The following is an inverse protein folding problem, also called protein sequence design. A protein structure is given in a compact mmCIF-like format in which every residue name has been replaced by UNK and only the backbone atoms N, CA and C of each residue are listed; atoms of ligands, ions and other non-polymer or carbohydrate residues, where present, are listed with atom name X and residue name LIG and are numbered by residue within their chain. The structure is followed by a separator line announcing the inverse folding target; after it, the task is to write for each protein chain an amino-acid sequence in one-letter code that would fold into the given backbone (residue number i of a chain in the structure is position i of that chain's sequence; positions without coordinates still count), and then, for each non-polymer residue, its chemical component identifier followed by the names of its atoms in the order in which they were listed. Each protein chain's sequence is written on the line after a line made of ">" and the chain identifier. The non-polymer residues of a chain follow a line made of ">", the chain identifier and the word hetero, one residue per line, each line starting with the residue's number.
data_IF_949113600639
#
_entry.id   IF_949113600639
#
_cell.length_a   1.000
_cell.length_b   1.000
_cell.length_c   1.000
_cell.angle_alpha   90.00
_cell.angle_beta   90.00
_cell.angle_gamma   90.00
#
_symmetry.space_group_name_H-M   'P 1'
#
loop_
_entity.id
_entity.type
_entity.pdbx_description
1 polymer ?
#
# COMPACT_ATOMS: atom_id res chain seq x y z
N UNK A 1 -1.19 3.91 30.59
CA UNK A 1 -1.95 3.71 29.62
C UNK A 1 -1.42 4.37 28.04
N UNK A 2 -0.88 5.11 28.35
CA UNK A 2 -0.36 6.00 27.30
C UNK A 2 1.01 5.52 26.84
N UNK A 3 2.03 5.09 27.85
CA UNK A 3 3.13 4.32 27.02
C UNK A 3 2.73 2.98 26.34
N UNK A 4 1.80 2.48 26.85
CA UNK A 4 1.01 1.28 26.25
C UNK A 4 0.85 1.78 24.34
N UNK A 5 0.06 2.65 24.70
CA UNK A 5 -0.49 3.02 23.27
C UNK A 5 0.58 4.04 21.75
N UNK A 6 1.74 4.66 22.95
CA UNK A 6 2.79 4.82 22.31
C UNK A 6 3.63 3.78 20.91
N UNK A 7 4.04 2.50 22.58
CA UNK A 7 4.55 1.41 21.81
C UNK A 7 3.58 0.79 20.68
N UNK A 8 2.99 0.62 20.79
CA UNK A 8 1.82 0.33 19.59
C UNK A 8 1.53 1.15 18.59
N UNK A 9 1.45 2.46 19.02
CA UNK A 9 1.53 3.13 17.30
C UNK A 9 3.18 3.08 16.33
N UNK A 10 4.02 2.92 17.94
CA UNK A 10 5.26 2.80 17.36
C UNK A 10 5.19 1.48 16.40
N UNK A 11 4.77 0.29 16.67
CA UNK A 11 4.84 -1.07 16.46
C UNK A 11 4.32 -1.15 14.90
N UNK A 12 3.18 -0.48 14.61
CA UNK A 12 1.99 -0.02 13.41
C UNK A 12 3.02 0.54 12.86
N UNK A 13 3.55 1.39 13.15
CA UNK A 13 4.47 2.40 12.04
C UNK A 13 5.22 1.78 11.66
N UNK A 14 6.00 1.11 11.66
CA UNK A 14 7.11 0.38 11.76
C UNK A 14 6.74 -0.83 10.63
N UNK A 15 5.61 -2.04 11.09
CA UNK A 15 5.02 -2.65 10.25
C UNK A 15 4.85 -2.01 9.50
N UNK A 16 3.89 -0.75 8.92
CA UNK A 16 3.10 -0.36 7.76
C UNK A 16 4.33 0.22 6.95
N UNK A 17 5.08 1.03 7.49
CA UNK A 17 6.58 0.98 6.78
C UNK A 17 7.66 -0.31 5.81
N UNK A 18 7.21 -1.22 6.95
CA UNK A 18 7.86 -2.36 6.05
C UNK A 18 7.18 -2.87 5.46
N UNK A 19 6.43 -3.06 5.19
CA UNK A 19 5.20 -3.48 4.08
C UNK A 19 5.23 -2.82 2.85
N UNK A 20 4.85 -1.31 3.20
CA UNK A 20 5.09 -0.14 2.03
C UNK A 20 6.09 -0.26 1.43
N UNK A 21 7.12 -0.16 2.15
CA UNK A 21 8.24 -0.68 1.29
C UNK A 21 8.82 -1.62 0.53
N UNK A 22 8.17 -2.69 1.19
CA UNK A 22 8.21 -4.34 0.25
C UNK A 22 7.78 -3.80 -0.79
N UNK A 23 6.04 -3.66 -0.81
CA UNK A 23 5.27 -3.20 -2.12
C UNK A 23 6.09 -2.29 -3.06
N UNK A 24 6.72 -1.06 -2.75
CA UNK A 24 7.19 -0.23 -3.35
C UNK A 24 8.70 -0.24 -3.97
N UNK A 25 9.67 -0.73 -3.23
CA UNK A 25 10.95 -1.09 -3.75
C UNK A 25 11.69 -2.33 -3.55
N UNK A 26 11.09 -3.70 -2.89
CA UNK A 26 11.65 -4.62 -2.53
C UNK A 26 12.74 -4.55 -1.80
N UNK A 27 12.83 -4.56 -0.34
CA UNK A 27 14.34 -4.43 -0.02
C UNK A 27 15.26 -5.61 0.20
N UNK A 28 14.45 -6.83 -0.46
CA UNK A 28 15.32 -7.76 -0.42
C UNK A 28 15.79 -8.34 -1.81
N UNK A 29 17.27 -8.83 -1.98
CA UNK A 29 17.26 -9.59 -3.53
C UNK A 29 16.00 -10.80 -4.06
N UNK A 30 16.10 -10.50 -5.22
CA UNK A 30 15.11 -10.90 -6.07
C UNK A 30 13.89 -10.54 -5.68
N UNK A 31 13.32 -9.44 -5.77
CA UNK A 31 11.68 -9.42 -6.32
C UNK A 31 11.46 -10.60 -7.48
N UNK A 32 10.04 -11.04 -7.36
CA UNK A 32 9.71 -11.42 -8.07
C UNK A 32 8.78 -10.14 -9.46
N UNK A 33 9.07 -10.78 -10.62
CA UNK A 33 9.10 -9.19 -11.74
C UNK A 33 7.33 -9.33 -11.30
N UNK A 34 7.17 -7.53 -11.60
CA UNK A 34 5.56 -7.47 -11.62
C UNK A 34 4.93 -7.19 -9.91
N UNK A 35 5.89 -7.22 -9.49
CA UNK A 35 5.31 -6.84 -7.58
C UNK A 35 5.63 -5.70 -7.27
N UNK A 36 6.89 -4.58 -7.81
CA UNK A 36 7.23 -3.63 -7.22
C UNK A 36 6.73 -2.35 -7.98
N UNK A 37 6.64 -1.59 -7.20
CA UNK A 37 5.69 -0.48 -8.14
C UNK A 37 6.41 0.48 -8.29
N UNK A 38 7.94 0.70 -8.15
CA UNK A 38 8.99 1.81 -8.68
C UNK A 38 10.08 0.97 -9.68
N UNK A 39 10.52 -0.22 -9.66
CA UNK A 39 11.79 -1.15 -10.22
C UNK A 39 11.20 -1.40 -11.47
N UNK A 40 9.65 -1.78 -11.33
CA UNK A 40 9.42 -2.54 -12.42
C UNK A 40 8.89 -1.90 -14.30
N UNK A 41 9.43 -2.28 -14.96
CA UNK A 41 9.23 -1.80 -16.39
C UNK A 41 7.73 -1.70 -16.45
N UNK A 42 7.41 -0.90 -17.05
CA UNK A 42 5.83 -0.21 -17.62
C UNK A 42 5.71 -1.27 -18.56
N UNK A 43 4.21 -1.83 -17.96
CA UNK A 43 3.45 -2.80 -18.59
C UNK A 43 3.67 -4.20 -17.50
N UNK A 44 4.43 -4.20 -16.94
CA UNK A 44 4.64 -5.24 -15.85
C UNK A 44 4.30 -5.69 -14.42
N UNK A 45 3.78 -4.34 -13.92
CA UNK A 45 3.19 -3.98 -12.31
C UNK A 45 2.08 -4.70 -12.98
N UNK A 46 1.69 -5.90 -11.90
CA UNK A 46 -0.16 -6.70 -12.10
C UNK A 46 -0.92 -5.52 -11.96
N UNK A 47 -1.07 -5.00 -10.90
CA UNK A 47 -2.00 -4.63 -10.57
C UNK A 47 -2.70 -3.39 -11.60
N UNK A 48 -1.28 -2.07 -11.36
CA UNK A 48 -1.84 -1.18 -12.79
C UNK A 48 -1.62 -1.35 -14.06
N UNK A 49 -0.80 -2.25 -14.43
CA UNK A 49 -1.36 -2.76 -16.38
C UNK A 49 -2.73 -3.53 -16.25
N UNK A 50 -2.65 -4.40 -15.66
CA UNK A 50 -4.61 -4.95 -15.91
C UNK A 50 -5.56 -3.90 -15.41
N UNK A 51 -4.92 -2.53 -14.72
CA UNK A 51 -6.21 -2.16 -14.55
C UNK A 51 -6.05 -0.86 -15.86
N UNK A 52 -5.36 -0.53 -16.15
CA UNK A 52 -5.10 0.08 -17.92
C UNK A 52 -5.57 -1.24 -18.98
N UNK A 53 -5.22 -1.98 -18.80
CA UNK A 53 -5.83 -2.53 -20.08
C UNK A 53 -7.21 -3.04 -19.99
N UNK A 54 -7.63 -3.68 -19.05
CA UNK A 54 -9.31 -3.74 -18.82
C UNK A 54 -10.25 -2.27 -18.40
N UNK A 55 -9.33 -1.38 -17.92
CA UNK A 55 -10.13 -0.23 -18.06
C UNK A 55 -9.84 0.55 -19.60
N UNK A 56 -9.30 0.60 -19.58
CA UNK A 56 -8.70 1.28 -21.65
C UNK A 56 -8.25 2.37 -21.02
N UNK A 57 -8.05 2.77 -20.00
CA UNK A 57 -7.41 4.07 -19.13
C UNK A 57 -5.89 4.06 -19.46
N UNK A 58 -5.15 4.33 -20.67
CA UNK A 58 -3.10 4.77 -20.43
C UNK A 58 -3.30 5.44 -19.37
N UNK A 59 -3.97 6.22 -18.61
CA UNK A 59 -3.08 7.07 -17.78
C UNK A 59 -2.63 6.23 -15.83
N UNK A 60 -3.11 4.96 -16.04
CA UNK A 60 -2.63 3.92 -14.64
C UNK A 60 -1.42 3.41 -14.85
N UNK A 61 -1.29 3.50 -16.00
CA UNK A 61 -0.18 2.85 -16.26
C UNK A 61 1.08 3.45 -17.18
N UNK A 62 2.06 3.72 -17.50
CA UNK A 62 3.04 3.79 -15.94
C UNK A 62 2.74 5.33 -15.13
N UNK A 63 1.83 5.91 -15.69
CA UNK A 63 1.64 7.60 -14.58
C UNK A 63 0.73 7.24 -13.50
N UNK A 64 -0.31 6.35 -13.41
CA UNK A 64 -0.70 6.33 -12.29
C UNK A 64 -0.41 5.49 -11.39
N UNK A 65 0.63 4.78 -11.57
CA UNK A 65 1.68 3.62 -11.08
C UNK A 65 2.70 4.54 -9.82
N UNK A 66 3.48 5.71 -10.73
CA UNK A 66 4.28 6.22 -10.00
C UNK A 66 3.82 7.70 -9.24
N UNK A 67 2.54 8.03 -9.52
CA UNK A 67 1.97 9.11 -9.11
C UNK A 67 1.37 8.55 -7.54
N UNK A 68 0.94 6.91 -8.05
CA UNK A 68 0.65 6.44 -6.08
C UNK A 68 1.92 6.04 -5.66
N UNK A 69 2.94 5.66 -5.77
CA UNK A 69 4.03 5.14 -5.27
C UNK A 69 4.85 6.58 -4.57
N UNK A 70 4.60 7.62 -5.09
CA UNK A 70 5.14 9.24 -5.05
C UNK A 70 4.27 9.53 -3.37
N UNK A 71 2.67 9.09 -3.88
CA UNK A 71 2.38 9.39 -2.60
C UNK A 71 2.21 7.90 -1.04
N UNK A 72 2.69 6.66 -1.48
CA UNK A 72 3.31 5.71 -0.57
C UNK A 72 4.32 6.47 0.08
N UNK A 73 5.28 6.99 -1.00
CA UNK A 73 6.36 7.15 -0.10
C UNK A 73 6.33 8.58 1.16
N UNK A 74 5.67 9.94 0.44
CA UNK A 74 5.36 10.42 1.58
C UNK A 74 4.65 9.84 2.39
N UNK A 75 3.83 9.03 2.27
CA UNK A 75 2.97 8.57 3.85
C UNK A 75 4.06 7.41 4.65
N UNK A 76 5.00 7.02 4.14
CA UNK A 76 6.29 6.48 5.02
C UNK A 76 7.00 7.56 5.35
N UNK A 77 7.52 8.58 4.83
CA UNK A 77 8.24 9.36 5.51
C UNK A 77 7.43 10.32 6.73
N UNK A 78 5.83 10.19 6.49
CA UNK A 78 5.14 10.79 7.86
C UNK A 78 5.14 10.00 8.81
N UNK A 79 5.25 8.69 8.47
CA UNK A 79 4.26 7.54 9.85
C UNK A 79 5.83 7.55 10.81
N UNK A 80 7.56 8.10 9.99
CA UNK A 80 8.83 8.04 10.53
C UNK A 80 8.67 8.69 11.50
N UNK A 81 7.90 10.28 11.55
CA UNK A 81 7.95 11.31 11.98
C UNK A 81 6.64 10.91 13.13
N UNK A 82 6.49 10.98 14.47
CA UNK A 82 5.82 10.95 15.38
C UNK A 82 4.62 11.84 15.35
N UNK A 83 5.17 13.08 15.03
CA UNK A 83 3.96 14.56 14.73
C UNK A 83 2.81 14.18 13.22
N UNK A 84 3.56 13.71 12.47
CA UNK A 84 2.89 13.62 11.19
C UNK A 84 2.69 12.20 11.22
N UNK A 85 2.11 11.19 11.67
CA UNK A 85 2.13 9.94 11.85
C UNK A 85 0.31 9.69 11.59
N UNK A 86 -0.29 9.76 12.07
CA UNK A 86 -2.05 10.36 11.99
C UNK A 86 -2.26 10.66 10.64
N UNK A 87 -1.63 11.48 10.01
CA UNK A 87 -1.40 12.00 8.57
C UNK A 87 -0.90 10.53 7.66
N UNK A 88 0.62 10.37 7.73
CA UNK A 88 0.84 9.39 6.78
C UNK A 88 -0.03 8.12 6.83
N UNK A 89 -0.79 7.76 8.12
CA UNK A 89 -1.63 6.92 8.29
C UNK A 89 -2.54 6.95 7.27
N UNK A 90 -3.25 8.17 7.53
CA UNK A 90 -4.71 8.85 6.67
C UNK A 90 -4.32 8.58 5.03
N UNK A 91 -2.88 8.95 4.87
CA UNK A 91 -3.09 8.58 3.25
C UNK A 91 -2.58 7.18 3.06
N UNK A 92 -2.33 6.26 3.74
CA UNK A 92 -1.75 4.67 3.26
C UNK A 92 -3.53 4.48 3.70
N UNK A 93 -4.44 4.70 3.86
CA UNK A 93 -5.62 4.40 4.23
C UNK A 93 -6.12 4.69 3.21
N UNK A 94 -6.34 6.00 2.78
CA UNK A 94 -7.06 6.65 1.51
C UNK A 94 -6.48 5.58 0.40
N UNK A 95 -4.95 5.42 0.01
CA UNK A 95 -4.72 5.01 -1.27
C UNK A 95 -5.38 3.77 -1.04
N UNK A 96 -4.94 2.54 -0.07
CA UNK A 96 -5.90 1.10 0.18
C UNK A 96 -6.97 1.29 0.05
N UNK A 97 -7.56 2.20 0.86
CA UNK A 97 -9.44 2.13 0.02
C UNK A 97 -9.45 2.13 -1.63
N UNK A 98 -8.68 3.07 -1.90
CA UNK A 98 -8.49 3.36 -3.22
C UNK A 98 -8.37 2.09 -4.48
N UNK A 99 -7.29 1.39 -3.34
CA UNK A 99 -7.06 -0.09 -4.62
C UNK A 99 -7.65 -1.10 -4.10
N UNK A 100 -8.37 -1.41 -2.43
CA UNK A 100 -9.57 -2.28 -2.48
C UNK A 100 -10.71 -2.04 -3.37
N UNK A 101 -11.24 -0.43 -3.40
CA UNK A 101 -12.36 -0.20 -4.95
C UNK A 101 -11.86 -0.75 -5.93
N UNK A 102 -10.87 -0.19 -6.44
CA UNK A 102 -10.02 -1.20 -8.06
C UNK A 102 -10.10 -2.37 -7.60
N UNK A 103 -9.50 -3.40 -6.74
CA UNK A 103 -10.11 -4.90 -6.17
C UNK A 103 -11.53 -4.91 -6.62
N UNK A 104 -12.40 -4.61 -6.02
CA UNK A 104 -13.63 -4.77 -6.26
C UNK A 104 -14.50 -4.50 -7.35
N UNK A 105 -13.55 -3.51 -8.10
CA UNK A 105 -14.24 -3.25 -9.48
C UNK A 105 -14.07 -4.44 -10.57
N UNK A 106 -14.82 -4.79 -12.06
CA UNK A 106 -14.94 -5.23 -12.64
C UNK A 106 -13.54 -5.04 -13.38
N UNK A 107 -13.02 -4.60 -13.08
CA UNK A 107 -11.14 -4.28 -13.90
C UNK A 107 -10.39 -5.12 -13.35
N UNK A 108 -10.01 -5.43 -12.17
CA UNK A 108 -9.10 -5.93 -11.44
C UNK A 108 -9.46 -7.37 -10.94
N UNK A 109 -10.19 -7.50 -10.00
CA UNK A 109 -10.46 -8.82 -9.17
C UNK A 109 -9.92 -8.88 -8.06
N UNK A 110 -10.12 -9.84 -7.30
CA UNK A 110 -9.67 -9.92 -6.20
C UNK A 110 -8.47 -10.92 -6.45
N UNK A 111 -8.16 -11.72 -7.38
CA UNK A 111 -7.25 -12.97 -8.05
C UNK A 111 -6.63 -12.17 -9.12
N UNK A 112 -5.36 -12.18 -9.02
CA UNK A 112 -5.09 -11.58 -9.90
C UNK A 112 -3.73 -12.54 -10.76
N UNK A 113 -3.17 -12.15 -11.79
CA UNK A 113 -2.06 -13.09 -12.08
C UNK A 113 -0.14 -12.78 -11.66
N UNK A 114 0.32 -13.77 -10.79
CA UNK A 114 1.52 -13.75 -10.16
C UNK A 114 2.64 -13.15 -11.00
N UNK A 115 2.96 -12.53 -12.41
CA UNK A 115 2.97 -11.92 -13.56
C UNK A 115 2.73 -11.89 -14.40
N UNK A 116 2.55 -10.67 -15.06
CA UNK A 116 2.29 -10.10 -16.14
C UNK A 116 1.88 -10.92 -17.62
N UNK A 117 1.13 -11.57 -17.54
CA UNK A 117 0.50 -12.70 -18.82
C UNK A 117 0.84 -13.93 -18.31
N UNK A 118 0.57 -14.40 -16.87
CA UNK A 118 0.79 -15.62 -16.23
C UNK A 118 -0.21 -16.15 -16.40
N UNK A 119 -1.19 -17.66 -16.58
CA UNK A 119 -1.91 -18.27 -16.15
C UNK A 119 -1.61 -18.19 -14.88
N UNK A 120 -0.64 -18.65 -13.87
CA UNK A 120 -0.87 -19.23 -12.48
C UNK A 120 -1.22 -17.41 -11.79
N UNK A 121 -3.03 -17.73 -10.89
CA UNK A 121 -3.12 -17.20 -10.27
C UNK A 121 -2.45 -16.87 -8.18
N UNK A 122 -2.48 -15.78 -7.97
CA UNK A 122 -1.59 -14.92 -6.56
C UNK A 122 -3.11 -15.44 -5.39
N UNK A 123 -4.04 -16.10 -5.91
CA UNK A 123 -4.53 -16.53 -4.67
C UNK A 123 -5.44 -15.56 -3.84
N UNK A 124 -5.70 -14.18 -4.40
CA UNK A 124 -5.93 -13.22 -3.62
C UNK A 124 -4.74 -12.29 -2.48
N UNK A 125 -3.12 -12.68 -2.82
CA UNK A 125 -2.81 -12.30 -1.69
C UNK A 125 -2.81 -10.81 -1.85
N UNK A 126 -2.21 -10.00 -3.04
CA UNK A 126 -2.41 -8.86 -3.11
C UNK A 126 -3.54 -8.09 -2.47
N UNK A 127 -4.77 -8.53 -2.86
CA UNK A 127 -6.24 -8.36 -2.18
C UNK A 127 -5.88 -8.16 -0.36
N UNK A 128 -5.70 -9.34 -0.06
CA UNK A 128 -5.67 -9.44 1.27
C UNK A 128 -4.39 -8.67 2.00
N UNK A 129 -3.35 -8.32 1.44
CA UNK A 129 -2.33 -7.87 1.63
C UNK A 129 -3.06 -6.11 1.76
N UNK A 130 -3.41 -5.66 1.22
CA UNK A 130 -3.88 -4.23 0.94
C UNK A 130 -5.07 -4.11 1.83
N UNK A 131 -6.17 -4.86 2.48
CA UNK A 131 -6.81 -5.04 3.30
C UNK A 131 -6.04 -4.67 4.74
N UNK A 132 -5.13 -5.86 4.95
CA UNK A 132 -4.44 -5.65 5.72
C UNK A 132 -3.55 -4.38 6.19
N UNK A 133 -3.06 -3.30 5.24
CA UNK A 133 -2.67 -2.67 5.22
C UNK A 133 -3.69 -1.39 5.75
N UNK A 134 -4.86 -1.75 5.35
CA UNK A 134 -5.85 -0.56 5.47
C UNK A 134 -6.22 -0.94 6.85
N UNK A 135 -6.14 -2.02 7.05
CA UNK A 135 -6.73 -2.05 8.61
C UNK A 135 -5.71 -1.17 10.22
N UNK A 136 -4.64 -1.96 9.76
CA UNK A 136 -3.38 -1.77 10.18
C UNK A 136 -3.14 -0.14 10.53
N UNK A 137 -3.47 0.37 9.25
CA UNK A 137 -3.19 2.17 8.70
C UNK A 137 -5.04 2.79 10.06
N UNK A 138 -5.76 2.03 9.98
CA UNK A 138 -7.30 2.80 10.37
C UNK A 138 -6.89 2.46 12.17
N UNK A 139 -6.14 1.27 12.12
CA UNK A 139 -5.70 0.99 13.60
C UNK A 139 -5.14 1.76 14.53
N UNK A 140 -3.57 2.07 13.27
CA UNK A 140 -2.64 3.59 13.99
C UNK A 140 -3.54 4.64 14.05
N UNK A 141 -4.39 4.78 13.60
CA UNK A 141 -5.20 5.98 13.47
C UNK A 141 -5.76 6.38 14.70
N UNK A 142 -6.24 5.20 14.94
CA UNK A 142 -7.34 4.60 15.94
C UNK A 142 -6.70 5.04 17.50
N UNK A 143 -5.13 3.88 17.46
CA UNK A 143 -4.54 3.95 18.61
C UNK A 143 -3.79 4.98 19.10
N UNK A 144 -3.33 5.78 18.33
CA UNK A 144 -1.61 7.02 17.98
C UNK A 144 -2.51 8.03 19.31
N UNK A 145 -1.72 8.38 20.23
CA UNK A 145 -1.86 9.32 21.16
C UNK A 145 -2.36 10.89 20.69
N UNK A 146 -3.15 11.54 20.92
CA UNK A 146 -3.58 12.53 20.98
C UNK A 146 -2.71 13.44 21.77
N UNK A 147 -2.76 14.71 21.09
CA UNK A 147 -2.20 15.73 21.55
C UNK A 147 -2.60 16.35 22.96
N UNK A 148 -3.84 16.38 22.90
CA UNK A 148 -4.45 16.40 24.64
C UNK A 148 -4.56 15.13 25.74
N UNK A 149 -3.77 13.80 25.33
CA UNK A 149 -3.32 12.96 25.99
C UNK A 149 -2.04 13.60 27.41
N UNK A 150 -1.71 14.55 26.91
CA UNK A 150 -0.18 14.84 27.98
C UNK A 150 -0.47 15.35 29.20
N UNK A 151 -1.64 15.74 29.87
CA UNK A 151 -1.84 15.99 30.51
C UNK A 151 -2.40 15.18 31.97
#
# INVERSE_FOLDING_TARGET
>A
MHTVRTLLSWLLAIFLIAVLLHSTVHPLPDPATGQVLLFDLPGQNVIFATLAERSGIALFEPTGRLIFSGVIIAAMFCLLIPYFRKFGAGLAAVLMGGLIAAHLSPWLGMELAVEMGSDQSDTGAQFYLTVAILTASLLLIAVHPGRDDRH
#
